data_IF_659723966828
#
_entry.id   IF_659723966828
#
_cell.length_a   1.000
_cell.length_b   1.000
_cell.length_c   1.000
_cell.angle_alpha   90.00
_cell.angle_beta   90.00
_cell.angle_gamma   90.00
#
_symmetry.space_group_name_H-M   'P 1'
#
loop_
_entity.id
_entity.type
_entity.pdbx_description
1 polymer ?
#
# COMPACT_ATOMS: atom_id res chain seq x y z
N UNK A 1 -6.00 2.02 -45.40
CA UNK A 1 -5.28 1.43 -44.08
C UNK A 1 -4.61 2.43 -43.16
N UNK A 2 -4.98 2.46 -41.75
CA UNK A 2 -4.71 3.05 -40.75
C UNK A 2 -3.97 2.22 -40.01
N UNK A 3 -2.68 2.25 -39.93
CA UNK A 3 -2.04 1.78 -39.21
C UNK A 3 -1.74 1.78 -37.66
N UNK A 4 -2.71 1.01 -36.69
CA UNK A 4 -2.55 1.49 -35.60
C UNK A 4 -0.77 1.84 -34.76
N UNK A 5 -0.52 3.25 -34.30
CA UNK A 5 0.47 2.90 -33.63
C UNK A 5 0.35 2.05 -32.64
N UNK A 6 1.44 1.62 -32.52
CA UNK A 6 1.58 0.63 -31.22
C UNK A 6 1.66 1.72 -30.11
N UNK A 7 0.80 0.99 -28.86
CA UNK A 7 0.79 1.40 -27.45
C UNK A 7 2.11 2.14 -27.21
N UNK A 8 2.50 3.32 -27.05
CA UNK A 8 3.89 3.36 -25.89
C UNK A 8 3.99 2.93 -25.10
N UNK A 9 5.31 2.19 -25.03
CA UNK A 9 5.55 1.35 -24.51
C UNK A 9 5.24 2.38 -23.08
N UNK A 10 4.27 1.84 -22.02
CA UNK A 10 3.86 2.80 -20.85
C UNK A 10 4.71 1.81 -20.26
N UNK A 11 6.16 2.96 -18.84
CA UNK A 11 6.79 2.42 -18.04
C UNK A 11 5.89 2.60 -17.06
N UNK A 12 5.50 1.45 -16.65
CA UNK A 12 4.74 1.74 -15.72
C UNK A 12 5.64 1.47 -14.65
N UNK A 13 5.31 2.09 -13.39
CA UNK A 13 5.98 2.74 -12.05
C UNK A 13 5.86 1.57 -11.13
N UNK A 14 6.37 1.31 -10.41
CA UNK A 14 5.85 0.57 -8.91
C UNK A 14 6.38 0.77 -7.66
N UNK A 15 5.76 1.24 -6.71
CA UNK A 15 6.22 1.86 -5.46
C UNK A 15 5.92 0.65 -4.61
N UNK A 16 6.12 0.79 -3.05
CA UNK A 16 6.03 -0.32 -1.98
C UNK A 16 5.42 0.54 -0.75
N UNK A 17 4.33 -0.07 -0.17
CA UNK A 17 3.65 0.82 0.49
C UNK A 17 2.52 -0.13 1.87
N UNK A 18 3.37 0.33 3.11
CA UNK A 18 2.59 -0.61 4.12
C UNK A 18 1.91 0.79 5.17
N UNK A 19 0.97 0.00 5.74
CA UNK A 19 0.32 0.60 6.59
C UNK A 19 -1.21 -0.02 7.00
N UNK A 20 -0.99 -0.65 8.24
CA UNK A 20 -1.88 -1.75 8.69
C UNK A 20 -1.66 -3.23 7.88
N UNK A 21 -2.61 -4.13 8.05
CA UNK A 21 -3.02 -4.75 7.27
C UNK A 21 -2.45 -4.94 6.28
N UNK A 22 -1.81 -5.57 5.07
CA UNK A 22 -2.09 -5.91 3.81
C UNK A 22 -3.08 -6.00 2.84
N UNK A 23 -4.51 -6.73 3.79
CA UNK A 23 -4.95 -7.71 2.45
C UNK A 23 -6.00 -5.89 2.90
N UNK A 24 -6.00 -4.80 3.59
CA UNK A 24 -6.69 -3.40 3.69
C UNK A 24 -6.13 -2.47 2.38
N UNK A 25 -5.15 -2.52 2.28
CA UNK A 25 -4.35 -1.96 1.04
C UNK A 25 -4.15 -2.33 -0.33
N UNK A 26 -3.96 -3.68 -0.01
CA UNK A 26 -4.57 -4.39 -1.31
C UNK A 26 -5.80 -3.82 -2.03
N UNK A 27 -6.85 -4.14 -0.99
CA UNK A 27 -8.21 -4.12 -1.76
C UNK A 27 -8.84 -2.79 -1.46
N UNK A 28 -8.01 -1.88 -1.07
CA UNK A 28 -8.11 -0.03 -1.43
C UNK A 28 -7.22 0.16 -2.81
N UNK A 29 -6.52 -0.61 -2.91
CA UNK A 29 -5.65 0.46 -4.53
C UNK A 29 -6.00 -1.05 -5.13
N UNK A 30 -6.90 -1.99 -5.83
CA UNK A 30 -7.10 -2.39 -6.62
C UNK A 30 -8.60 -1.71 -7.02
N UNK A 31 -8.54 -1.64 -8.51
CA UNK A 31 -9.17 -0.99 -9.20
C UNK A 31 -9.35 0.23 -8.99
N UNK A 32 -8.49 0.98 -8.64
CA UNK A 32 -7.96 2.27 -8.79
C UNK A 32 -7.53 2.46 -10.93
N UNK A 33 -8.06 3.47 -11.16
CA UNK A 33 -7.59 3.72 -12.65
C UNK A 33 -6.02 3.81 -12.68
N UNK A 34 -5.62 3.16 -13.84
CA UNK A 34 -3.86 2.81 -13.74
C UNK A 34 -3.42 2.44 -13.05
N UNK A 35 -3.87 1.40 -11.76
CA UNK A 35 -3.11 0.59 -11.19
C UNK A 35 -3.07 -0.69 -12.04
N UNK A 36 -2.31 -1.47 -12.84
CA UNK A 36 -2.64 -2.61 -13.43
C UNK A 36 -2.35 -3.89 -12.03
N UNK A 37 -1.71 -3.79 -10.80
CA UNK A 37 -0.98 -4.62 -10.13
C UNK A 37 -0.77 -4.44 -9.05
N UNK A 38 -1.37 -5.54 -7.95
CA UNK A 38 -1.23 -5.16 -6.65
C UNK A 38 -0.85 -6.41 -5.90
N UNK A 39 0.35 -6.45 -5.27
CA UNK A 39 1.27 -7.76 -4.71
C UNK A 39 1.11 -7.36 -3.78
N UNK A 40 0.75 -8.09 -2.36
CA UNK A 40 1.12 -8.11 -0.65
C UNK A 40 2.40 -8.87 -0.76
N UNK A 41 3.17 -8.49 0.41
CA UNK A 41 4.57 -9.19 0.67
C UNK A 41 5.20 -9.05 1.62
N UNK A 42 5.89 -8.59 1.57
CA UNK A 42 7.07 -8.41 2.94
C UNK A 42 8.51 -7.34 2.77
N UNK A 43 8.77 -6.51 3.72
CA UNK A 43 9.60 -6.16 3.29
C UNK A 43 10.67 -4.93 4.31
N UNK A 44 11.51 -4.54 4.23
CA UNK A 44 12.47 -3.66 5.28
C UNK A 44 12.53 -4.14 6.82
N UNK A 45 13.28 -5.70 6.49
CA UNK A 45 13.25 -6.36 7.96
C UNK A 45 14.48 -7.22 6.92
N UNK A 46 14.77 -7.93 8.33
CA UNK A 46 16.48 -8.94 7.96
C UNK A 46 16.46 -10.36 7.56
N UNK A 47 15.27 -11.21 7.76
CA UNK A 47 14.81 -12.08 7.67
C UNK A 47 14.81 -12.60 6.04
N UNK A 48 15.28 -13.63 5.38
CA UNK A 48 15.28 -13.64 4.00
C UNK A 48 14.29 -14.86 3.92
N UNK A 49 13.31 -15.12 2.84
CA UNK A 49 12.39 -15.13 2.59
C UNK A 49 10.84 -16.17 3.59
N UNK A 50 10.98 -14.97 4.67
CA UNK A 50 9.70 -15.23 5.55
C UNK A 50 8.67 -15.71 5.78
N UNK A 51 8.51 -16.29 6.39
CA UNK A 51 6.63 -16.97 6.47
C UNK A 51 5.35 -15.85 7.07
N UNK A 52 4.53 -15.74 6.82
CA UNK A 52 3.74 -15.24 7.16
C UNK A 52 3.72 -15.81 8.99
N UNK A 53 4.01 -16.55 9.52
CA UNK A 53 3.81 -16.78 10.79
C UNK A 53 5.33 -15.91 11.06
N UNK A 54 6.35 -16.25 10.62
CA UNK A 54 7.69 -15.59 11.09
C UNK A 54 7.36 -14.19 11.44
N UNK A 55 6.71 -12.96 10.13
CA UNK A 55 6.70 -11.72 10.49
C UNK A 55 5.54 -11.58 11.94
N UNK A 56 4.79 -12.56 12.08
CA UNK A 56 3.56 -12.04 12.92
C UNK A 56 4.01 -12.53 14.32
N UNK A 57 5.68 -13.19 14.45
CA UNK A 57 6.08 -13.28 15.50
C UNK A 57 7.05 -11.80 15.96
N UNK A 58 6.82 -11.03 15.23
CA UNK A 58 7.23 -9.59 15.18
C UNK A 58 8.65 -9.61 15.40
N UNK A 59 9.60 -10.56 14.77
CA UNK A 59 10.92 -10.84 14.92
C UNK A 59 11.61 -10.27 13.56
N UNK A 60 10.95 -10.24 12.35
CA UNK A 60 11.97 -10.33 11.20
C UNK A 60 12.23 -8.99 11.10
N UNK A 61 11.38 -7.57 11.33
CA UNK A 61 11.74 -6.87 11.14
C UNK A 61 11.01 -6.18 9.70
N UNK A 62 10.40 -7.28 9.07
CA UNK A 62 9.67 -7.07 8.22
C UNK A 62 7.90 -6.12 8.30
N UNK A 63 8.21 -5.36 7.30
CA UNK A 63 6.55 -4.96 7.48
C UNK A 63 5.82 -5.67 5.95
N UNK A 64 3.91 -5.95 6.99
CA UNK A 64 3.18 -6.34 5.40
C UNK A 64 3.08 -4.90 4.69
N UNK A 65 3.40 -5.05 3.65
CA UNK A 65 3.63 -4.55 2.30
C UNK A 65 2.61 -4.64 1.03
N UNK A 66 2.32 -3.56 0.42
CA UNK A 66 2.05 -3.82 -1.28
C UNK A 66 2.53 -3.70 -1.97
N UNK A 67 3.48 -4.09 -3.37
CA UNK A 67 3.82 -3.55 -4.20
C UNK A 67 2.66 -3.17 -5.18
N UNK A 68 3.01 -1.89 -5.39
CA UNK A 68 1.50 -1.27 -6.75
C UNK A 68 2.19 -1.12 -7.89
N UNK A 69 1.93 -1.55 -8.93
CA UNK A 69 2.23 -0.92 -10.27
C UNK A 69 1.28 -0.36 -10.83
N UNK A 70 1.47 1.08 -11.28
CA UNK A 70 0.76 1.79 -11.71
C UNK A 70 1.30 2.46 -13.13
N UNK A 71 0.50 3.09 -13.81
CA UNK A 71 1.02 4.05 -14.64
C UNK A 71 0.75 5.55 -14.47
N UNK A 72 1.95 6.14 -14.18
CA UNK A 72 1.78 7.49 -13.52
C UNK A 72 0.75 8.52 -14.54
N UNK A 73 0.85 8.90 -15.88
CA UNK A 73 0.10 9.38 -16.91
C UNK A 73 -1.74 9.36 -16.43
N UNK A 74 -1.86 7.97 -16.09
CA UNK A 74 -3.51 7.81 -15.56
C UNK A 74 -3.64 8.12 -14.10
N UNK A 75 -2.77 7.48 -13.61
CA UNK A 75 -2.84 8.19 -11.75
C UNK A 75 -1.84 8.68 -11.40
N UNK A 76 -1.41 9.74 -11.10
CA UNK A 76 -0.17 10.63 -10.80
C UNK A 76 0.27 9.98 -9.47
N UNK A 77 1.56 9.50 -8.79
CA UNK A 77 2.33 8.80 -8.23
C UNK A 77 1.49 10.02 -6.78
N UNK A 78 1.59 11.28 -6.84
CA UNK A 78 0.95 12.02 -5.58
C UNK A 78 -0.52 11.19 -5.15
N UNK A 79 -1.30 11.86 -6.16
CA UNK A 79 -2.43 11.17 -6.06
C UNK A 79 -2.46 9.72 -5.59
N UNK A 80 -1.80 8.55 -5.82
CA UNK A 80 -1.25 7.64 -5.60
C UNK A 80 -1.00 7.48 -3.78
N UNK A 81 -0.52 8.01 -3.79
CA UNK A 81 0.02 8.35 -2.51
C UNK A 81 -1.20 8.95 -1.29
N UNK A 82 -1.74 9.81 -1.90
CA UNK A 82 -3.16 10.39 -0.82
C UNK A 82 -3.65 9.28 -0.92
N UNK A 83 -4.28 8.32 -1.63
CA UNK A 83 -5.45 7.31 -1.42
C UNK A 83 -4.50 6.22 -0.38
N UNK A 84 -3.31 6.38 -0.24
CA UNK A 84 -2.87 5.43 0.50
C UNK A 84 -2.57 5.92 2.28
N UNK A 85 -2.40 7.30 1.99
CA UNK A 85 -2.80 7.87 3.31
C UNK A 85 -4.28 8.16 3.96
N UNK A 86 -5.21 8.02 3.05
CA UNK A 86 -6.56 7.44 3.57
C UNK A 86 -6.68 6.33 3.96
N UNK A 87 -6.59 5.65 3.48
CA UNK A 87 -6.63 3.80 3.86
C UNK A 87 -6.34 3.17 5.52
N UNK A 88 -5.30 4.59 6.18
CA UNK A 88 -4.91 4.17 7.49
C UNK A 88 -4.66 5.27 8.09
N UNK A 89 -4.56 5.60 9.53
CA UNK A 89 -3.89 6.50 10.21
C UNK A 89 -2.44 6.50 10.42
N UNK A 90 -1.99 7.34 9.37
CA UNK A 90 -0.48 7.34 9.38
C UNK A 90 0.42 7.70 10.68
N UNK A 91 -0.36 8.59 11.67
CA UNK A 91 0.44 8.75 12.97
C UNK A 91 0.33 8.17 14.22
N UNK A 92 -0.17 6.45 14.08
CA UNK A 92 -0.18 5.43 14.95
C UNK A 92 1.55 4.77 14.63
N UNK A 93 2.11 4.82 15.75
CA UNK A 93 3.90 4.00 15.69
C UNK A 93 3.61 2.51 15.77
N UNK A 94 4.21 1.74 14.58
CA UNK A 94 4.05 0.23 14.79
C UNK A 94 3.00 -0.11 15.03
N UNK A 95 2.06 0.16 14.60
CA UNK A 95 0.50 -0.49 14.90
C UNK A 95 -0.20 0.19 13.88
N UNK A 96 -1.56 -0.29 13.83
CA UNK A 96 -2.78 0.55 13.15
C UNK A 96 -4.39 -0.36 13.85
N UNK A 97 -4.67 0.92 14.31
CA UNK A 97 -5.79 0.06 15.29
C UNK A 97 -5.65 -0.58 16.37
N UNK A 98 -6.32 -1.67 16.20
CA UNK A 98 -5.83 -3.43 16.69
C UNK A 98 -4.95 -4.19 16.89
N UNK A 99 -4.64 -3.66 14.91
CA UNK A 99 -2.83 -4.62 14.83
C UNK A 99 -2.43 -3.98 15.90
N UNK A 100 -1.54 -4.67 16.56
CA UNK A 100 0.11 -4.20 17.15
C UNK A 100 1.30 -4.96 16.53
N UNK A 101 2.19 -4.10 16.48
CA UNK A 101 3.26 -4.65 15.76
C UNK A 101 4.09 -3.85 14.60
N UNK A 102 5.23 -3.99 14.51
CA UNK A 102 6.30 -3.42 13.64
C UNK A 102 5.25 -3.99 12.32
N UNK A 103 5.18 -5.07 12.46
CA UNK A 103 4.76 -5.49 10.82
C UNK A 103 3.29 -4.51 10.32
N UNK A 104 2.75 -3.84 11.35
CA UNK A 104 1.78 -2.86 10.76
C UNK A 104 2.21 -1.54 10.55
N UNK A 105 3.40 -1.13 10.76
CA UNK A 105 3.69 0.33 10.35
C UNK A 105 3.41 1.08 9.19
N UNK A 106 3.24 2.20 9.38
CA UNK A 106 3.28 2.89 7.98
C UNK A 106 4.54 2.99 7.31
N UNK A 107 4.36 2.67 6.28
CA UNK A 107 6.06 2.95 5.17
C UNK A 107 5.82 2.86 4.10
N UNK A 108 6.51 3.59 3.55
CA UNK A 108 6.95 3.95 2.17
C UNK A 108 8.18 3.42 1.75
N UNK A 109 8.92 2.72 0.78
CA UNK A 109 9.94 2.07 0.48
C UNK A 109 10.25 2.37 -0.66
N UNK A 110 10.92 3.81 -1.31
CA UNK A 110 11.00 4.56 -2.30
C UNK A 110 12.06 3.43 -3.22
N UNK A 111 12.19 3.35 -4.87
CA UNK A 111 12.58 2.90 -5.18
C UNK A 111 13.81 4.23 -6.48
N UNK A 112 13.26 5.45 -6.24
CA UNK A 112 14.00 6.64 -6.80
C UNK A 112 13.29 7.51 -6.21
N UNK A 113 14.62 9.01 -6.13
CA UNK A 113 14.33 10.34 -5.68
C UNK A 113 12.89 10.72 -5.87
N UNK A 114 12.75 10.86 -6.52
CA UNK A 114 11.33 11.15 -6.94
C UNK A 114 9.73 10.80 -6.18
N UNK A 115 10.07 9.46 -5.82
CA UNK A 115 9.66 9.05 -5.31
C UNK A 115 9.48 9.19 -3.49
N UNK A 116 10.65 9.49 -3.32
CA UNK A 116 11.01 10.20 -1.91
C UNK A 116 10.71 11.57 -2.00
N UNK A 117 11.11 12.26 -2.83
CA UNK A 117 10.22 14.06 -2.97
C UNK A 117 8.56 13.66 -2.57
N UNK A 118 8.28 12.45 -3.61
CA UNK A 118 6.49 12.74 -3.83
C UNK A 118 6.25 12.54 -2.18
N UNK A 119 6.30 11.70 -1.74
CA UNK A 119 5.98 10.59 -0.41
C UNK A 119 6.35 11.82 0.66
N UNK A 120 7.26 13.16 0.79
CA UNK A 120 7.53 13.54 1.69
C UNK A 120 6.53 15.27 1.35
N UNK A 121 6.18 15.12 -0.04
CA UNK A 121 5.49 16.53 -0.58
C UNK A 121 4.13 16.03 0.00
N UNK A 122 3.52 15.15 -0.12
CA UNK A 122 2.16 14.17 0.39
C UNK A 122 2.13 14.52 1.57
N UNK A 123 3.29 13.78 2.51
CA UNK A 123 3.07 13.56 4.19
C UNK A 123 2.67 15.32 4.41
N UNK A 124 3.56 16.22 4.10
CA UNK A 124 3.43 17.55 4.35
C UNK A 124 1.81 17.91 4.23
N UNK A 125 1.59 17.15 3.16
CA UNK A 125 0.33 18.50 2.82
C UNK A 125 -1.29 17.42 3.37
N UNK A 126 -0.87 16.53 3.73
CA UNK A 126 -1.65 15.54 4.77
C UNK A 126 -1.94 15.36 6.30
N UNK A 127 -0.67 15.92 6.57
CA UNK A 127 -0.49 16.49 8.14
C UNK A 127 -1.78 17.31 8.40
N UNK A 128 -1.95 18.17 7.46
CA UNK A 128 -2.82 19.28 8.18
C UNK A 128 -3.59 18.67 8.37
N UNK A 129 -4.41 17.66 8.15
CA UNK A 129 -5.59 17.30 8.63
C UNK A 129 -5.77 15.78 10.29
N UNK A 130 -4.19 15.85 10.87
CA UNK A 130 -4.03 15.48 11.53
C UNK A 130 -3.54 16.31 13.00
N UNK A 131 -3.59 15.93 14.50
CA UNK A 131 -3.32 16.51 15.29
C UNK A 131 -1.72 15.88 15.69
N UNK A 132 -1.34 14.93 15.50
CA UNK A 132 -0.36 14.45 16.20
C UNK A 132 0.75 14.11 14.65
N UNK A 133 1.50 14.07 14.81
CA UNK A 133 2.94 13.60 13.78
C UNK A 133 2.36 12.68 13.11
N UNK A 134 2.53 12.50 11.54
CA UNK A 134 2.80 11.25 10.96
C UNK A 134 4.35 10.73 11.00
N UNK A 135 3.61 9.37 11.65
CA UNK A 135 5.33 8.64 11.66
C UNK A 135 5.62 7.93 10.83
N UNK A 136 4.73 7.89 9.67
CA UNK A 136 5.50 6.98 8.20
C UNK A 136 6.77 6.78 7.92
N UNK A 137 7.28 5.39 7.80
CA UNK A 137 9.03 5.76 7.56
C UNK A 137 8.67 5.41 6.38
N UNK A 138 10.14 6.59 5.71
CA UNK A 138 10.51 6.54 4.43
C UNK A 138 11.60 6.06 3.98
N UNK A 139 11.86 5.19 3.60
CA UNK A 139 13.23 3.98 3.47
C UNK A 139 13.27 3.69 2.06
N UNK A 140 14.62 3.49 1.43
CA UNK A 140 15.10 3.34 0.20
C UNK A 140 14.29 1.44 0.38
N UNK A 141 14.23 1.03 -0.97
CA UNK A 141 13.59 0.10 -0.57
C UNK A 141 14.92 -0.84 -1.16
N UNK A 142 14.89 -2.27 0.17
CA UNK A 142 15.57 -3.22 -0.30
C UNK A 142 15.09 -4.52 -0.67
N UNK A 143 15.27 -5.76 -0.18
CA UNK A 143 14.40 -6.67 -1.12
C UNK A 143 13.00 -6.88 -0.35
N UNK A 144 12.14 -7.19 -1.67
CA UNK A 144 10.46 -7.43 -1.51
C UNK A 144 10.46 -8.80 -1.87
N UNK A 145 9.81 -9.68 -0.64
CA UNK A 145 9.11 -10.30 -0.63
C UNK A 145 8.25 -10.92 -0.93
N UNK A 146 7.15 -11.83 -2.35
CA UNK A 146 6.13 -11.87 -2.35
C UNK A 146 5.39 -12.77 -1.03
N UNK A 147 4.33 -12.08 -0.83
CA UNK A 147 3.48 -13.28 0.34
C UNK A 147 2.88 -14.74 -0.05
N UNK A 148 2.66 -15.37 0.27
CA UNK A 148 1.80 -16.88 0.37
C UNK A 148 0.86 -16.14 -0.86
N UNK A 149 0.62 -17.47 -1.32
CA UNK A 149 -0.50 -17.29 -2.55
C UNK A 149 -1.87 -17.07 -2.06
N UNK A 150 -1.91 -17.83 -0.69
CA UNK A 150 -3.83 -17.43 -0.09
C UNK A 150 -3.70 -15.79 0.24
N UNK A 151 -3.08 -15.27 0.32
CA UNK A 151 -3.12 -13.62 0.75
C UNK A 151 -3.48 -12.76 -0.25
N UNK A 152 -2.92 -13.36 -1.40
CA UNK A 152 -3.67 -12.46 -2.94
C UNK A 152 -4.92 -11.97 -3.05
N UNK A 153 -5.47 -11.20 -3.49
CA UNK A 153 -7.08 -10.79 -3.64
C UNK A 153 -7.43 -11.46 -2.42
N UNK A 154 -7.33 -11.58 -1.32
CA UNK A 154 -7.94 -12.27 -0.03
C UNK A 154 -9.05 -11.33 0.61
N UNK A 155 -9.38 -9.92 0.37
CA UNK A 155 -10.37 -9.41 0.94
C UNK A 155 -11.67 -10.20 -0.58
N UNK A 156 -11.34 -9.97 -1.74
CA UNK A 156 -12.28 -10.37 -2.33
C UNK A 156 -12.57 -11.82 -2.79
N UNK A 157 -11.45 -12.81 -1.95
CA UNK A 157 -11.92 -14.31 -2.02
C UNK A 157 -12.71 -14.67 -0.51
N UNK A 158 -12.51 -13.91 0.51
CA UNK A 158 -12.68 -14.07 2.01
C UNK A 158 -13.82 -13.35 1.98
N UNK A 159 -14.66 -13.17 2.03
CA UNK A 159 -15.44 -11.61 2.22
C UNK A 159 -16.32 -12.08 3.59
N UNK A 160 -16.85 -13.62 3.72
CA UNK A 160 -17.32 -13.51 4.94
C UNK A 160 -15.97 -13.55 6.36
N UNK A 161 -14.96 -14.14 6.02
CA UNK A 161 -14.20 -13.80 7.19
C UNK A 161 -14.49 -12.86 8.24
N UNK A 162 -14.73 -12.53 9.43
CA UNK A 162 -14.93 -11.67 10.33
C UNK A 162 -14.28 -10.49 10.55
N UNK A 163 -12.71 -10.79 10.26
CA UNK A 163 -11.96 -9.47 10.32
C UNK A 163 -12.12 -8.38 9.10
N UNK A 164 -12.43 -9.19 8.09
CA UNK A 164 -12.34 -8.74 6.58
C UNK A 164 -13.87 -7.85 6.81
N UNK A 165 -14.62 -8.38 7.76
CA UNK A 165 -16.09 -8.21 7.63
C UNK A 165 -16.23 -6.55 8.53
N UNK A 166 -15.42 -6.74 9.83
CA UNK A 166 -14.85 -5.89 10.70
C UNK A 166 -13.95 -5.09 10.56
N UNK A 167 -13.34 -5.23 9.62
CA UNK A 167 -12.08 -3.80 9.50
C UNK A 167 -11.79 -4.13 8.16
N UNK A 168 -11.71 -4.73 7.36
CA UNK A 168 -10.99 -4.28 5.33
C UNK A 168 -11.88 -4.07 5.40
N UNK A 169 -13.67 -4.52 4.86
CA UNK A 169 -14.73 -4.02 4.50
C UNK A 169 -14.59 -2.06 4.92
N UNK A 170 -15.21 -1.75 5.76
CA UNK A 170 -15.09 -0.69 6.43
C UNK A 170 -13.74 0.39 5.88
N UNK A 171 -12.65 0.13 5.76
CA UNK A 171 -11.17 0.80 5.45
C UNK A 171 -11.48 0.91 4.49
N UNK A 172 -12.04 0.13 2.65
CA UNK A 172 -11.85 -0.17 1.83
C UNK A 172 -13.13 0.56 1.55
N UNK A 173 -14.04 0.69 2.06
CA UNK A 173 -15.55 1.37 1.56
C UNK A 173 -15.03 2.72 1.78
N UNK A 174 -15.11 3.51 3.21
CA UNK A 174 -14.40 4.81 3.15
C UNK A 174 -13.33 5.46 2.23
N UNK A 175 -12.00 4.21 1.91
CA UNK A 175 -11.50 4.86 1.14
C UNK A 175 -11.87 5.11 -0.37
N UNK A 176 -12.70 3.93 -0.87
CA UNK A 176 -13.66 4.48 -2.87
C UNK A 176 -14.70 5.38 -1.63
N UNK A 177 -15.24 5.43 -0.90
CA UNK A 177 -16.31 7.25 -1.08
C UNK A 177 -15.61 7.88 -0.91
N UNK A 178 -14.12 8.14 -0.36
CA UNK A 178 -13.64 9.26 -0.42
C UNK A 178 -12.91 10.26 -1.96
N UNK A 179 -12.45 9.19 -2.70
CA UNK A 179 -11.65 8.96 -3.99
C UNK A 179 -12.50 8.12 -4.90
N UNK A 180 -13.78 8.19 -4.52
CA UNK A 180 -14.65 7.53 -5.92
C UNK A 180 -14.57 7.98 -7.07
N UNK A 181 -13.97 8.91 -7.95
CA UNK A 181 -13.90 9.52 -9.04
C UNK A 181 -12.20 8.91 -9.93
N UNK A 182 -11.72 8.05 -8.73
CA UNK A 182 -10.61 7.70 -8.85
C UNK A 182 -10.78 5.95 -9.19
N UNK A 183 -11.83 5.49 -9.11
CA UNK A 183 -11.82 4.07 -8.76
C UNK A 183 -12.85 3.80 -10.59
N UNK A 184 -12.57 2.39 -11.15
CA UNK A 184 -13.76 1.77 -12.38
C UNK A 184 -14.62 2.06 -12.32
#
# INVERSE_FOLDING_TARGET
>A
LKTARPFPLIMAEQIVLGGGCFWCLEGAMVGLRGVSEVVPGYSGGHIDNPTYEQVCGKRTGHAEVVKVTFDPEIIPQRILLEVFFTVHDPTQLNRQGNDIGPQYRSCVFYSNEQQRLDVEHVMEYVQQNYVDDIVTEVSPLGKFWIAENYHHNYFANNPQNPYCQAVVSPKIAKTRAKHAHLYE
#
